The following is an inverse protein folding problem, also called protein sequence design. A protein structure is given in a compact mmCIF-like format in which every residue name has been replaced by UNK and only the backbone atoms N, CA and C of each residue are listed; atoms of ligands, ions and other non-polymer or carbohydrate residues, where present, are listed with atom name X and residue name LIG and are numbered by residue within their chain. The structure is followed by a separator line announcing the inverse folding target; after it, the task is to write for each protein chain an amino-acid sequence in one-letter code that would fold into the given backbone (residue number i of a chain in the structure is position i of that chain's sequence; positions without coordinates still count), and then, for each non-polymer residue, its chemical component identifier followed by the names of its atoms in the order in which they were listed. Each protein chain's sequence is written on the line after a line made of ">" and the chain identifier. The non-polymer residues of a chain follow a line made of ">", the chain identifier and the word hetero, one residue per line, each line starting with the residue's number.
data_IF_352009146158
#
_entry.id   IF_352009146158
#
_cell.length_a   1.000
_cell.length_b   1.000
_cell.length_c   1.000
_cell.angle_alpha   90.00
_cell.angle_beta   90.00
_cell.angle_gamma   90.00
#
_symmetry.space_group_name_H-M   'P 1'
#
loop_
_entity.id
_entity.type
_entity.pdbx_description
1 polymer ?
#
# COMPACT_ATOMS: atom_id res chain seq x y z
N UNK A 1 -25.85 -34.06 -29.59
CA UNK A 1 -24.73 -33.63 -29.15
C UNK A 1 -25.02 -33.31 -28.04
N UNK A 2 -24.28 -33.08 -26.84
CA UNK A 2 -24.62 -32.38 -25.63
C UNK A 2 -23.17 -32.00 -25.32
N UNK A 3 -22.78 -30.86 -25.14
CA UNK A 3 -21.71 -30.18 -24.60
C UNK A 3 -21.07 -30.33 -23.92
N UNK A 4 -20.04 -31.08 -22.81
CA UNK A 4 -19.61 -31.30 -21.28
C UNK A 4 -19.12 -29.97 -21.02
N UNK A 5 -19.76 -29.39 -20.15
CA UNK A 5 -19.30 -28.01 -19.73
C UNK A 5 -17.72 -28.40 -18.57
N UNK A 6 -16.68 -27.87 -19.63
CA UNK A 6 -15.45 -28.24 -18.35
C UNK A 6 -16.21 -27.04 -17.26
N UNK A 7 -15.83 -27.68 -16.22
CA UNK A 7 -15.27 -27.07 -14.79
C UNK A 7 -14.70 -25.80 -14.89
N UNK A 8 -14.47 -24.53 -15.07
CA UNK A 8 -13.94 -23.50 -14.60
C UNK A 8 -13.10 -24.17 -13.45
N UNK A 9 -11.84 -23.52 -13.66
CA UNK A 9 -10.70 -24.38 -12.70
C UNK A 9 -11.06 -22.64 -12.08
N UNK A 10 -11.13 -23.14 -10.81
CA UNK A 10 -11.18 -22.68 -9.93
C UNK A 10 -10.04 -21.96 -9.45
N UNK A 11 -9.28 -20.65 -9.88
CA UNK A 11 -8.47 -19.83 -9.60
C UNK A 11 -8.47 -19.68 -7.69
N UNK A 12 -8.23 -21.24 -7.32
CA UNK A 12 -7.05 -21.22 -5.73
C UNK A 12 -6.09 -20.20 -6.35
N UNK A 13 -5.92 -18.57 -6.49
CA UNK A 13 -4.89 -17.72 -6.57
C UNK A 13 -4.64 -16.43 -6.41
N UNK A 14 -5.77 -15.81 -6.74
CA UNK A 14 -5.99 -14.18 -6.12
C UNK A 14 -6.30 -13.71 -4.83
N UNK A 15 -5.61 -13.76 -3.33
CA UNK A 15 -5.78 -13.12 -2.62
C UNK A 15 -6.44 -11.90 -2.76
N UNK A 16 -7.62 -11.44 -2.39
CA UNK A 16 -7.86 -9.94 -2.57
C UNK A 16 -7.63 -9.10 -1.76
N UNK A 17 -6.58 -9.60 -0.87
CA UNK A 17 -5.82 -8.65 0.02
C UNK A 17 -4.72 -8.59 -0.08
N UNK A 18 -3.76 -9.25 -1.47
CA UNK A 18 -2.54 -8.88 -2.05
C UNK A 18 -2.40 -7.56 -3.03
N UNK A 19 -3.85 -7.73 -3.61
CA UNK A 19 -3.77 -6.92 -4.37
C UNK A 19 -4.11 -5.01 -4.10
N UNK A 20 -3.41 -4.37 -4.49
CA UNK A 20 -3.53 -2.99 -4.30
C UNK A 20 -4.88 -2.42 -4.76
N UNK A 21 -6.29 -2.18 -3.55
CA UNK A 21 -7.41 -1.97 -3.85
C UNK A 21 -7.23 -0.56 -4.73
N UNK A 22 -9.23 -0.36 -5.45
CA UNK A 22 -8.77 0.49 -6.31
C UNK A 22 -9.18 2.10 -5.25
N UNK A 23 -8.09 2.93 -5.84
CA UNK A 23 -8.58 4.30 -4.65
C UNK A 23 -9.56 4.89 -4.54
N UNK A 24 -10.03 4.86 -6.29
CA UNK A 24 -11.74 5.61 -5.78
C UNK A 24 -12.41 4.56 -4.88
N UNK A 25 -12.26 3.53 -4.94
CA UNK A 25 -13.25 2.58 -3.96
C UNK A 25 -13.06 2.30 -1.98
N UNK A 26 -11.64 2.78 -2.19
CA UNK A 26 -10.90 2.55 -0.94
C UNK A 26 -11.93 3.92 0.06
N UNK A 27 -11.90 3.42 0.97
CA UNK A 27 -12.36 4.36 2.36
C UNK A 27 -11.09 5.52 3.00
N UNK A 28 -10.99 6.19 3.01
CA UNK A 28 -10.08 6.71 4.20
C UNK A 28 -10.58 7.05 5.42
N UNK A 29 -9.68 6.19 6.34
CA UNK A 29 -10.16 6.40 7.84
C UNK A 29 -9.77 7.65 8.13
N UNK A 30 -8.27 8.22 7.83
CA UNK A 30 -7.81 9.35 9.01
C UNK A 30 -6.49 9.20 7.61
N UNK A 31 -5.98 11.13 8.07
CA UNK A 31 -4.87 11.39 7.63
C UNK A 31 -4.14 12.64 8.49
N UNK A 32 -2.79 12.80 8.15
CA UNK A 32 -2.12 13.58 9.17
C UNK A 32 -0.36 13.10 9.10
N UNK A 33 -0.21 13.93 9.67
CA UNK A 33 1.29 14.01 9.84
C UNK A 33 1.85 12.93 11.24
N UNK A 34 2.93 11.88 10.97
CA UNK A 34 3.12 10.46 11.29
C UNK A 34 5.14 11.07 11.50
N UNK A 35 5.30 10.29 12.69
CA UNK A 35 6.64 10.35 12.79
C UNK A 35 7.22 8.78 12.86
N UNK A 36 8.13 8.48 11.68
CA UNK A 36 8.44 6.65 11.09
C UNK A 36 9.92 6.59 11.05
N UNK A 37 10.54 5.63 11.74
CA UNK A 37 12.10 4.82 11.28
C UNK A 37 11.43 3.91 10.48
N UNK A 38 12.36 3.66 9.81
CA UNK A 38 12.38 2.53 9.00
C UNK A 38 13.71 1.88 9.32
N UNK A 39 12.88 0.58 9.70
CA UNK A 39 14.36 -0.19 10.21
C UNK A 39 14.50 -1.36 8.81
N UNK A 40 13.73 -1.76 8.12
CA UNK A 40 13.93 -2.54 6.96
C UNK A 40 14.01 -1.70 5.62
N UNK A 41 14.64 -1.99 4.99
CA UNK A 41 15.19 -1.51 3.25
C UNK A 41 14.04 -2.15 2.29
N UNK A 42 13.75 -0.78 1.35
CA UNK A 42 12.88 -1.64 0.24
C UNK A 42 13.45 -3.34 -0.40
N UNK A 43 14.71 -4.05 -0.51
CA UNK A 43 14.92 -4.61 -0.72
C UNK A 43 15.06 -5.66 1.12
N UNK A 44 14.14 -5.44 1.45
CA UNK A 44 13.97 -6.40 2.78
C UNK A 44 15.05 -6.87 3.42
N UNK A 45 16.43 -5.33 3.68
CA UNK A 45 17.22 -5.43 4.12
C UNK A 45 17.18 -5.10 5.41
N UNK A 46 17.68 -5.20 6.60
CA UNK A 46 17.78 -4.78 7.74
C UNK A 46 18.39 -3.50 7.96
N UNK A 47 17.81 -1.83 7.65
CA UNK A 47 18.67 -0.66 7.82
C UNK A 47 19.51 -0.85 8.73
N UNK A 48 20.77 -0.31 8.75
CA UNK A 48 21.73 -0.48 9.73
C UNK A 48 21.31 0.91 11.04
N UNK A 49 21.61 0.18 12.04
CA UNK A 49 21.09 1.44 13.24
C UNK A 49 21.68 2.87 12.74
N UNK A 50 23.08 3.09 13.03
CA UNK A 50 23.40 4.54 12.40
C UNK A 50 22.76 5.16 11.58
N UNK A 51 21.85 4.90 10.32
CA UNK A 51 21.27 5.38 9.36
C UNK A 51 19.88 5.10 9.59
N UNK A 52 19.18 4.28 10.65
CA UNK A 52 17.69 4.98 11.35
C UNK A 52 17.41 5.98 11.64
N UNK A 53 16.76 6.73 11.23
CA UNK A 53 15.90 8.13 12.09
C UNK A 53 14.54 8.47 11.85
N UNK A 54 14.27 9.02 13.19
CA UNK A 54 12.83 9.62 12.85
C UNK A 54 12.51 10.05 11.18
N UNK A 55 11.34 10.34 10.75
CA UNK A 55 11.33 11.32 9.55
C UNK A 55 10.20 11.53 9.92
N UNK A 56 9.44 12.73 9.71
CA UNK A 56 8.14 12.85 9.70
C UNK A 56 7.57 13.07 8.03
N UNK A 57 6.60 12.27 7.72
CA UNK A 57 5.70 11.99 6.85
C UNK A 57 4.30 12.43 7.04
N UNK A 58 3.62 12.57 5.89
CA UNK A 58 2.14 12.73 5.46
C UNK A 58 1.43 11.49 5.43
N UNK A 59 0.81 10.96 6.35
CA UNK A 59 0.34 9.46 5.85
C UNK A 59 -1.39 9.49 6.01
N UNK A 60 -1.43 8.88 5.22
CA UNK A 60 -3.40 8.52 4.88
C UNK A 60 -3.59 7.22 4.66
N UNK A 61 -4.53 6.38 5.64
CA UNK A 61 -5.01 5.26 5.87
C UNK A 61 -6.13 4.97 5.17
N UNK A 62 -6.51 4.58 3.91
CA UNK A 62 -7.52 3.82 3.55
C UNK A 62 -7.24 2.34 3.36
N UNK A 63 -8.45 1.71 4.02
CA UNK A 63 -9.29 0.57 3.94
C UNK A 63 -7.37 -0.33 4.97
N UNK A 64 -6.95 -1.11 5.23
CA UNK A 64 -6.01 -1.41 5.68
C UNK A 64 -4.70 -1.42 4.67
N UNK A 65 -4.70 0.10 4.25
CA UNK A 65 -2.94 0.35 3.53
C UNK A 65 -2.69 1.80 3.97
N UNK A 66 -1.71 2.25 4.41
CA UNK A 66 -0.96 3.04 5.06
C UNK A 66 -0.08 3.57 3.64
N UNK A 67 -0.62 4.45 3.28
CA UNK A 67 0.11 5.92 1.98
C UNK A 67 0.47 6.50 2.99
N UNK A 68 1.78 7.24 2.11
CA UNK A 68 2.92 8.01 2.88
C UNK A 68 3.91 8.88 1.57
N UNK A 69 3.57 10.18 1.77
CA UNK A 69 3.63 11.25 0.99
C UNK A 69 4.66 12.14 2.21
N UNK A 70 5.68 12.90 1.16
CA UNK A 70 6.85 13.98 1.79
C UNK A 70 5.83 15.00 2.51
N UNK A 71 4.61 15.29 1.84
CA UNK A 71 3.91 16.57 2.33
C UNK A 71 2.26 16.10 2.03
N UNK A 72 1.73 16.77 2.38
CA UNK A 72 0.31 17.09 1.50
C UNK A 72 -0.20 17.65 0.53
N UNK A 73 0.64 18.32 -0.33
CA UNK A 73 0.48 18.71 -1.72
C UNK A 73 0.86 17.86 -2.46
N UNK A 74 1.65 16.60 -2.20
CA UNK A 74 1.66 15.71 -3.38
C UNK A 74 0.85 14.62 -3.54
N UNK A 75 -0.07 14.65 -2.04
CA UNK A 75 -1.88 13.94 -2.53
C UNK A 75 -2.60 14.68 -3.42
N UNK A 76 -2.98 15.92 -3.14
CA UNK A 76 -3.38 16.84 -4.28
C UNK A 76 -3.18 16.39 -6.07
N UNK A 77 -1.60 16.02 -6.11
CA UNK A 77 -1.45 16.04 -7.76
C UNK A 77 -1.75 14.14 -7.93
N UNK A 78 -3.25 14.01 -7.61
CA UNK A 78 -3.60 12.22 -8.11
C UNK A 78 -2.69 11.36 -8.49
N UNK A 79 -1.76 11.10 -7.10
CA UNK A 79 -0.51 10.47 -7.12
C UNK A 79 -0.53 8.84 -6.45
N UNK A 80 -1.32 8.52 -6.44
CA UNK A 80 -1.94 7.46 -5.59
C UNK A 80 -1.15 6.33 -6.32
N UNK A 81 -1.00 6.37 -7.50
CA UNK A 81 -0.22 5.36 -8.45
C UNK A 81 1.52 5.55 -8.37
N UNK A 82 1.99 6.38 -7.57
CA UNK A 82 3.31 6.71 -7.68
C UNK A 82 3.86 6.68 -5.74
N UNK A 83 2.60 6.74 -5.21
CA UNK A 83 2.78 6.42 -3.71
C UNK A 83 2.66 5.09 -3.00
N UNK A 84 2.76 4.21 -4.09
CA UNK A 84 2.57 2.93 -4.20
C UNK A 84 4.01 2.29 -3.32
N UNK A 85 5.24 2.83 -3.72
CA UNK A 85 6.71 2.35 -3.21
C UNK A 85 7.10 2.76 -1.73
N UNK A 86 5.93 3.46 -1.33
CA UNK A 86 5.79 4.20 0.31
C UNK A 86 4.25 3.48 0.97
N UNK A 87 3.69 2.36 0.67
CA UNK A 87 2.30 2.14 1.08
C UNK A 87 2.64 0.74 1.77
N UNK A 88 2.48 1.11 3.28
CA UNK A 88 2.23 -0.41 3.91
C UNK A 88 1.06 -0.69 4.22
N UNK A 89 1.13 -2.46 4.04
CA UNK A 89 -0.49 -3.01 4.43
C UNK A 89 -0.14 -3.25 6.15
N UNK A 90 -0.53 -2.99 6.54
CA UNK A 90 -1.04 -3.53 8.34
C UNK A 90 -1.97 -4.72 8.00
#
# INVERSE_FOLDING_TARGET
>A
GGQAQNPMPLALGSNPFLEVPDPNKTIEYKKGYVMRKCCVDPDRRKTPLGKRGWKMLYAVLRDMILYQYKDEHQLKRDHFAQGTHNAIRI
#
